data_IF_756090733641
#
_entry.id   IF_756090733641
#
_cell.length_a   1.000
_cell.length_b   1.000
_cell.length_c   1.000
_cell.angle_alpha   90.00
_cell.angle_beta   90.00
_cell.angle_gamma   90.00
#
_symmetry.space_group_name_H-M   'P 1'
#
loop_
_entity.id
_entity.type
_entity.pdbx_description
1 polymer ?
#
# COMPACT_ATOMS: atom_id res chain seq x y z
N UNK A 1 -7.68 14.18 -19.99
CA UNK A 1 -8.58 13.87 -18.89
C UNK A 1 -8.14 14.19 -17.61
N UNK A 2 -8.83 15.11 -17.47
CA UNK A 2 -8.25 15.59 -16.24
C UNK A 2 -9.10 14.13 -14.54
N UNK A 3 -7.50 13.06 -14.37
CA UNK A 3 -7.95 12.50 -13.63
C UNK A 3 -8.23 13.17 -12.12
N UNK A 4 -9.07 12.52 -11.42
CA UNK A 4 -9.64 13.05 -9.91
C UNK A 4 -9.14 12.43 -9.08
N UNK A 5 -8.00 12.31 -8.76
CA UNK A 5 -6.95 12.32 -7.97
C UNK A 5 -8.04 12.61 -6.65
N UNK A 6 -8.91 11.36 -6.12
CA UNK A 6 -8.98 12.11 -5.00
C UNK A 6 -8.26 11.33 -4.13
N UNK A 7 -7.49 12.42 -3.23
CA UNK A 7 -7.08 11.87 -1.91
C UNK A 7 -7.63 11.33 -0.68
N UNK A 8 -7.95 10.44 -0.56
CA UNK A 8 -7.98 9.68 0.92
C UNK A 8 -6.94 10.11 2.07
N UNK A 9 -7.61 10.55 2.57
CA UNK A 9 -6.60 10.51 4.20
C UNK A 9 -7.01 9.14 5.29
N UNK A 10 -5.93 8.39 4.67
CA UNK A 10 -6.03 7.66 6.35
C UNK A 10 -5.40 7.79 7.32
N UNK A 11 -5.80 7.97 7.97
CA UNK A 11 -5.81 8.52 9.69
C UNK A 11 -5.73 6.83 10.66
N UNK A 12 -4.40 6.57 11.58
CA UNK A 12 -4.65 5.25 12.23
C UNK A 12 -5.63 6.19 13.24
N UNK A 13 -5.85 4.90 13.72
CA UNK A 13 -6.75 5.36 14.85
C UNK A 13 -6.63 6.20 16.64
N UNK A 14 -5.01 6.10 16.50
CA UNK A 14 -4.65 7.33 17.40
C UNK A 14 -4.39 8.59 17.11
N UNK A 15 -4.77 8.79 15.48
CA UNK A 15 -4.19 9.75 14.29
C UNK A 15 -2.87 10.25 14.20
N UNK A 16 -2.41 9.60 14.39
CA UNK A 16 -0.64 9.94 14.06
C UNK A 16 -0.20 9.62 12.90
N UNK A 17 -0.30 8.73 12.18
CA UNK A 17 -0.23 8.66 10.49
C UNK A 17 -1.44 9.32 9.76
N UNK A 18 -0.92 10.05 8.71
CA UNK A 18 -1.93 10.99 7.80
C UNK A 18 -0.84 10.80 6.38
N UNK A 19 -1.63 9.78 5.73
CA UNK A 19 -1.44 9.39 4.53
C UNK A 19 -1.96 9.32 3.41
N UNK A 20 -2.00 10.98 2.48
CA UNK A 20 -2.46 11.28 1.52
C UNK A 20 -2.15 10.14 0.37
N UNK A 21 -3.18 9.46 -0.54
CA UNK A 21 -2.95 8.00 -1.03
C UNK A 21 -3.99 8.39 -2.74
N UNK A 22 -3.09 8.40 -3.61
CA UNK A 22 -4.42 8.54 -4.69
C UNK A 22 -5.22 7.16 -5.02
N UNK A 23 -6.72 7.38 -4.91
CA UNK A 23 -7.38 6.94 -5.94
C UNK A 23 -7.95 6.57 -7.18
N UNK A 24 -8.51 5.41 -7.68
CA UNK A 24 -8.28 5.15 -9.17
C UNK A 24 -9.59 4.90 -8.81
N UNK A 25 -11.01 5.11 -9.13
CA UNK A 25 -12.02 4.77 -8.99
C UNK A 25 -12.10 4.53 -7.30
N UNK A 26 -12.89 3.04 -6.80
CA UNK A 26 -13.36 2.53 -5.26
C UNK A 26 -11.87 1.54 -5.27
N UNK A 27 -10.59 1.95 -5.82
CA UNK A 27 -9.52 1.07 -4.96
C UNK A 27 -8.56 2.05 -5.04
N UNK A 28 -7.81 1.92 -3.73
CA UNK A 28 -6.68 2.42 -3.26
C UNK A 28 -5.76 1.94 -3.18
N UNK A 29 -4.15 2.91 -3.45
CA UNK A 29 -2.86 2.36 -3.95
C UNK A 29 -2.28 2.83 -2.89
N UNK A 30 -1.67 1.82 -2.40
CA UNK A 30 -0.33 2.48 -1.62
C UNK A 30 1.35 2.08 -2.10
N UNK A 31 2.27 2.43 -2.10
CA UNK A 31 3.68 2.14 -2.04
C UNK A 31 4.01 1.29 -1.30
N UNK A 32 5.33 0.57 -1.04
CA UNK A 32 5.71 -0.38 0.48
C UNK A 32 6.12 0.86 1.75
N UNK A 33 6.43 2.10 0.84
CA UNK A 33 6.85 3.09 1.95
C UNK A 33 5.52 3.36 2.78
N UNK A 34 5.01 3.81 1.68
CA UNK A 34 3.77 4.21 2.87
C UNK A 34 2.79 3.08 3.87
N UNK A 35 2.69 2.30 3.05
CA UNK A 35 2.41 0.98 3.89
C UNK A 35 3.59 0.66 5.56
N UNK A 36 4.69 0.81 5.22
CA UNK A 36 5.80 0.86 6.37
C UNK A 36 5.33 1.78 7.33
N UNK A 37 5.19 3.12 7.24
CA UNK A 37 4.36 4.17 7.66
C UNK A 37 3.34 3.68 8.25
N UNK A 38 1.96 3.28 7.73
CA UNK A 38 0.96 2.78 8.31
C UNK A 38 0.40 2.15 9.12
N UNK A 39 1.56 1.04 9.08
CA UNK A 39 1.83 -0.18 10.02
C UNK A 39 3.21 -0.50 11.07
N UNK A 40 4.01 1.18 10.67
CA UNK A 40 4.65 1.39 11.53
C UNK A 40 5.61 0.29 11.75
N UNK A 41 6.57 -0.22 10.24
CA UNK A 41 7.49 -1.70 10.63
C UNK A 41 8.17 -1.34 9.49
N UNK A 42 9.06 -1.87 9.08
CA UNK A 42 10.29 -1.52 8.41
C UNK A 42 9.88 -2.05 6.56
N UNK A 43 10.36 -1.25 6.06
CA UNK A 43 9.51 -1.32 4.39
C UNK A 43 10.41 -2.90 3.89
N UNK A 44 11.16 -3.67 4.18
CA UNK A 44 11.88 -4.76 4.28
C UNK A 44 11.24 -5.67 4.54
N UNK A 45 10.13 -5.50 5.98
CA UNK A 45 9.05 -6.18 6.31
C UNK A 45 7.70 -6.55 5.79
N UNK A 46 7.60 -5.20 4.86
CA UNK A 46 6.73 -5.33 3.65
C UNK A 46 6.53 -5.95 2.92
N UNK A 47 7.87 -5.73 2.16
CA UNK A 47 8.26 -6.38 0.95
C UNK A 47 8.54 -8.07 1.11
N UNK A 48 8.63 -8.03 2.32
CA UNK A 48 8.99 -9.60 2.44
C UNK A 48 7.30 -10.11 2.44
N UNK A 49 6.87 -9.52 3.49
CA UNK A 49 4.86 -10.29 3.32
C UNK A 49 4.09 -10.35 1.70
N UNK A 50 4.65 -9.08 0.89
CA UNK A 50 3.70 -8.58 -0.30
C UNK A 50 4.89 -10.03 -1.18
N UNK A 51 5.97 -10.20 -1.08
CA UNK A 51 6.57 -11.80 -2.10
C UNK A 51 6.21 -12.73 -1.28
N UNK A 52 5.52 -13.03 -0.55
CA UNK A 52 5.01 -14.49 0.43
C UNK A 52 3.93 -14.49 -0.58
N UNK A 53 3.37 -13.19 -0.27
CA UNK A 53 1.83 -13.29 -0.88
C UNK A 53 1.49 -13.68 -2.55
N UNK A 54 2.20 -13.40 -3.59
CA UNK A 54 2.72 -13.32 -4.75
C UNK A 54 2.99 -14.50 -4.83
N UNK A 55 4.08 -15.41 -3.98
CA UNK A 55 4.83 -16.67 -3.84
C UNK A 55 3.61 -17.58 -3.72
N UNK A 56 3.12 -17.29 -2.58
CA UNK A 56 1.62 -18.58 -2.23
C UNK A 56 0.35 -18.19 -3.15
N UNK A 57 0.80 -17.38 -4.17
CA UNK A 57 -0.63 -17.39 -4.95
C UNK A 57 -2.08 -16.57 -4.25
N UNK A 58 -1.92 -16.52 -3.14
CA UNK A 58 -2.85 -15.88 -2.97
C UNK A 58 -3.72 -14.51 -3.74
N UNK A 59 -2.54 -13.71 -4.00
CA UNK A 59 -2.64 -12.76 -5.11
C UNK A 59 -2.35 -12.77 -6.49
N UNK A 60 -2.86 -12.17 -7.83
CA UNK A 60 -2.06 -12.12 -8.83
C UNK A 60 -1.29 -10.58 -9.06
N UNK A 61 -0.40 -10.93 -9.11
CA UNK A 61 0.76 -9.28 -9.32
C UNK A 61 0.29 -8.27 -10.33
N UNK A 62 -0.07 -9.48 -11.21
CA UNK A 62 -0.47 -8.44 -12.48
C UNK A 62 -2.15 -7.61 -12.19
N UNK A 63 -2.75 -7.71 -11.42
CA UNK A 63 -4.10 -7.06 -10.87
C UNK A 63 -3.80 -6.52 -10.05
N UNK A 64 -2.90 -6.85 -8.55
CA UNK A 64 -2.70 -6.27 -7.95
C UNK A 64 -1.38 -5.51 -7.29
N UNK A 65 -0.55 -4.98 -8.61
CA UNK A 65 0.19 -4.10 -8.54
C UNK A 65 0.49 -3.13 -10.34
N UNK A 66 0.21 -2.07 -9.33
CA UNK A 66 0.29 -1.03 -10.72
C UNK A 66 1.92 -0.23 -10.77
N UNK A 67 2.22 0.22 -12.16
CA UNK A 67 2.99 1.27 -11.96
C UNK A 67 2.64 2.56 -12.22
N UNK A 68 2.59 3.69 -11.30
CA UNK A 68 2.07 5.34 -11.82
C UNK A 68 2.94 5.39 -11.99
N UNK A 69 3.56 5.82 -13.32
CA UNK A 69 4.57 6.84 -14.15
C UNK A 69 3.86 7.84 -14.43
N UNK A 70 4.42 8.38 -13.04
CA UNK A 70 4.27 10.15 -12.75
C UNK A 70 5.28 10.97 -12.60
N UNK A 71 6.25 10.20 -12.99
CA UNK A 71 7.45 10.93 -13.02
C UNK A 71 7.45 11.43 -14.36
N UNK A 72 7.41 12.84 -14.45
CA UNK A 72 7.57 13.83 -15.80
C UNK A 72 9.30 13.93 -16.01
N UNK A 73 10.06 12.63 -15.67
CA UNK A 73 11.40 12.64 -15.70
C UNK A 73 11.85 11.29 -16.18
N UNK A 74 10.75 10.80 -17.03
CA UNK A 74 11.53 8.98 -17.21
C UNK A 74 12.31 8.43 -16.06
N UNK A 75 11.99 7.95 -14.81
CA UNK A 75 12.38 7.59 -13.29
C UNK A 75 12.98 6.40 -13.85
N UNK A 76 14.33 6.28 -13.79
CA UNK A 76 14.60 4.82 -14.31
C UNK A 76 13.95 3.26 -13.24
N UNK A 77 13.43 3.55 -12.24
CA UNK A 77 12.80 2.80 -11.31
C UNK A 77 11.52 3.36 -10.85
N UNK A 78 10.16 3.66 -11.41
CA UNK A 78 9.44 4.14 -11.00
C UNK A 78 8.93 3.08 -9.65
N UNK A 79 8.15 3.87 -8.86
CA UNK A 79 7.23 3.46 -7.75
C UNK A 79 6.40 2.30 -8.01
N UNK A 80 6.12 1.19 -7.55
CA UNK A 80 5.55 0.56 -7.51
C UNK A 80 3.92 0.54 -7.17
N UNK A 81 2.85 0.75 -6.78
CA UNK A 81 1.55 0.90 -6.04
C UNK A 81 1.31 -0.66 -5.76
N UNK A 82 0.40 -0.74 -4.75
CA UNK A 82 -0.18 -1.83 -4.54
C UNK A 82 -1.56 -1.67 -4.02
N UNK A 83 -2.72 -2.20 -4.74
CA UNK A 83 -3.96 -2.02 -4.38
C UNK A 83 -4.79 -2.66 -2.84
N UNK A 84 -5.90 -2.33 -2.79
CA UNK A 84 -6.49 -2.33 -1.22
C UNK A 84 -6.56 -4.04 -0.91
N UNK A 85 -6.02 -5.25 -1.79
CA UNK A 85 -6.33 -6.15 -1.82
C UNK A 85 -4.61 -6.80 -0.61
N UNK A 86 -3.78 -6.23 -1.61
CA UNK A 86 -2.12 -6.46 -0.83
C UNK A 86 -1.96 -5.58 0.14
N UNK A 87 -2.84 -4.49 0.39
CA UNK A 87 -2.32 -3.81 1.71
C UNK A 87 -3.07 -4.37 2.90
N UNK A 88 -4.90 -4.90 2.37
CA UNK A 88 -5.04 -5.31 3.69
C UNK A 88 -4.38 -6.96 4.09
N UNK A 89 -4.13 -8.28 2.84
CA UNK A 89 -3.41 -8.88 2.93
C UNK A 89 -1.37 -8.48 3.74
N UNK A 90 -0.69 -7.81 3.54
CA UNK A 90 0.25 -7.14 4.29
C UNK A 90 -0.57 -6.90 5.78
N UNK A 91 -0.85 -5.89 6.30
CA UNK A 91 -1.45 -5.48 7.39
C UNK A 91 -1.70 -6.45 8.28
N UNK A 92 -2.45 -8.10 7.63
CA UNK A 92 -3.17 -8.92 8.64
C UNK A 92 -1.59 -9.53 9.00
N UNK A 93 -0.87 -9.74 8.10
CA UNK A 93 0.47 -10.32 8.13
C UNK A 93 1.68 -9.68 9.30
N UNK A 94 1.43 -8.47 9.18
CA UNK A 94 2.61 -7.75 10.45
C UNK A 94 2.49 -7.29 11.62
N UNK A 95 3.26 -8.17 12.28
CA UNK A 95 2.98 -8.31 13.61
C UNK A 95 3.89 -6.81 14.45
N UNK A 96 2.97 -5.93 14.06
CA UNK A 96 3.16 -4.26 14.85
C UNK A 96 1.93 -3.99 15.69
N UNK A 97 1.89 -3.00 16.39
CA UNK A 97 1.24 -2.48 17.51
C UNK A 97 -0.16 -2.13 16.50
N UNK A 98 0.04 -1.25 15.30
CA UNK A 98 -0.54 -0.57 14.56
C UNK A 98 -1.48 -1.84 13.20
N UNK A 99 -0.85 -2.86 13.22
CA UNK A 99 -0.94 -4.00 12.11
C UNK A 99 -1.89 -4.84 13.12
N UNK A 100 -2.07 -5.35 14.76
CA UNK A 100 -3.21 -5.53 15.38
C UNK A 100 -4.14 -4.41 15.43
N UNK A 101 -4.16 -3.60 15.36
CA UNK A 101 -4.98 -2.22 15.42
C UNK A 101 -5.59 -2.25 14.22
N UNK A 102 -5.05 -2.86 12.55
CA UNK A 102 -5.49 -2.90 11.47
C UNK A 102 -6.67 -4.28 11.46
N UNK A 103 -6.72 -5.07 12.56
CA UNK A 103 -7.61 -6.46 12.37
C UNK A 103 -8.41 -6.10 13.39
N UNK A 104 -8.84 -5.08 13.85
CA UNK A 104 -9.78 -4.75 14.53
C UNK A 104 -10.73 -3.87 14.28
N UNK A 105 -10.33 -3.20 12.84
CA UNK A 105 -11.40 -2.35 12.18
C UNK A 105 -12.03 -3.15 11.05
#
# INVERSE_FOLDING_TARGET
MEQNNEIVLFETSDKEVTLSVPMDGDTVWLTQEQMSSLFATARSSIAYHIGNIFKEGELEKDTSVEIFDRSTNNASRPPKYYNLDVIISAGYRVKSKRGIEFRHF
#
